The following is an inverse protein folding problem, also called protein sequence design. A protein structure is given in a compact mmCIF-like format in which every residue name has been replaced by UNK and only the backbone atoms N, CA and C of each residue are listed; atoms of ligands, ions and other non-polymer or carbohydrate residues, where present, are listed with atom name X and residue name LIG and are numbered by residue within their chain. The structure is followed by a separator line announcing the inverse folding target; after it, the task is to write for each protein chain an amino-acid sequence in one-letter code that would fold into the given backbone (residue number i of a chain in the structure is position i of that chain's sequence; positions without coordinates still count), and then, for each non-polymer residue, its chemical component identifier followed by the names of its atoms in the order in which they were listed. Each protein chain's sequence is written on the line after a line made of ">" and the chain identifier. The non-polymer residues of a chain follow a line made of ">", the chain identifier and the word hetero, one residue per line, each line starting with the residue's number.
data_IF_326711383919
#
_entry.id   IF_326711383919
#
_cell.length_a   1.000
_cell.length_b   1.000
_cell.length_c   1.000
_cell.angle_alpha   90.00
_cell.angle_beta   90.00
_cell.angle_gamma   90.00
#
_symmetry.space_group_name_H-M   'P 1'
#
loop_
_entity.id
_entity.type
_entity.pdbx_description
1 polymer ?
#
# COMPACT_ATOMS: atom_id res chain seq x y z
N UNK A 1 -0.32 7.75 -12.65
CA UNK A 1 0.25 9.10 -13.07
C UNK A 1 0.37 8.30 -15.12
N UNK A 2 2.00 8.66 -15.17
CA UNK A 2 2.48 8.26 -16.14
C UNK A 2 1.59 7.27 -17.51
N UNK A 3 1.67 6.07 -16.01
CA UNK A 3 0.20 4.88 -17.22
C UNK A 3 -0.69 4.93 -17.32
N UNK A 4 -1.16 6.40 -17.01
CA UNK A 4 -2.54 6.79 -17.75
C UNK A 4 -1.66 7.69 -19.29
N UNK A 5 -0.84 8.37 -18.68
CA UNK A 5 -0.37 8.98 -20.28
C UNK A 5 -0.12 8.05 -20.89
N UNK A 6 0.68 7.16 -21.15
CA UNK A 6 0.78 5.84 -21.83
C UNK A 6 -0.54 5.33 -22.64
N UNK A 7 -1.85 5.33 -22.05
CA UNK A 7 -2.54 4.59 -22.41
C UNK A 7 -3.21 5.90 -23.50
N UNK A 8 -3.32 7.29 -23.30
CA UNK A 8 -3.85 8.67 -23.90
C UNK A 8 -3.19 8.60 -25.31
N UNK A 9 -1.63 8.35 -25.28
CA UNK A 9 -0.94 8.84 -26.22
C UNK A 9 -1.05 7.19 -27.50
N UNK A 10 -1.03 5.82 -26.75
CA UNK A 10 -1.14 5.08 -27.38
C UNK A 10 -2.75 5.08 -28.53
N UNK A 11 -3.63 5.81 -27.62
CA UNK A 11 -5.22 5.91 -28.25
C UNK A 11 -5.24 7.45 -29.38
N UNK A 12 -4.05 8.25 -28.77
CA UNK A 12 -4.38 9.16 -29.84
C UNK A 12 -3.05 9.00 -31.23
N UNK A 13 -2.06 8.10 -31.04
CA UNK A 13 -1.40 7.04 -32.17
C UNK A 13 -2.50 6.42 -32.89
N UNK A 14 -3.87 5.53 -32.25
CA UNK A 14 -4.43 4.88 -33.03
C UNK A 14 -5.23 5.78 -33.86
N UNK A 15 -5.88 7.21 -33.39
CA UNK A 15 -6.48 8.06 -34.61
C UNK A 15 -5.09 8.39 -35.46
N UNK A 16 -4.14 8.37 -35.28
CA UNK A 16 -3.41 8.84 -36.43
C UNK A 16 -3.30 7.89 -37.57
N UNK A 17 -3.15 6.50 -37.08
CA UNK A 17 -2.91 5.64 -37.84
C UNK A 17 -3.94 4.27 -38.24
N UNK A 18 -5.61 5.14 -37.99
CA UNK A 18 -6.77 4.90 -38.23
C UNK A 18 -7.32 3.68 -37.39
N UNK A 19 -6.66 3.15 -36.25
CA UNK A 19 -6.74 1.77 -36.09
C UNK A 19 -7.59 1.75 -34.92
N UNK A 20 -8.44 0.86 -34.78
CA UNK A 20 -9.78 1.08 -33.64
C UNK A 20 -9.11 0.04 -32.33
N UNK A 21 -8.37 -0.69 -32.55
CA UNK A 21 -7.72 -1.49 -31.71
C UNK A 21 -6.88 -0.71 -30.87
N UNK A 22 -6.13 -0.15 -31.38
CA UNK A 22 -5.11 0.79 -30.88
C UNK A 22 -5.68 2.15 -29.79
N UNK A 23 -6.74 2.64 -30.65
CA UNK A 23 -8.08 3.47 -29.76
C UNK A 23 -8.27 2.99 -28.65
N UNK A 24 -8.78 1.78 -28.55
CA UNK A 24 -9.62 0.91 -27.80
C UNK A 24 -8.69 0.46 -26.32
N UNK A 25 -7.80 -0.01 -26.87
CA UNK A 25 -6.70 -0.26 -25.86
C UNK A 25 -5.99 0.41 -25.06
N UNK A 26 -5.96 1.99 -25.64
CA UNK A 26 -5.24 3.07 -25.14
C UNK A 26 -6.04 3.86 -24.02
N UNK A 27 -7.40 3.42 -24.26
CA UNK A 27 -8.87 4.24 -23.43
C UNK A 27 -8.88 3.59 -22.66
N UNK A 28 -8.93 2.19 -22.96
CA UNK A 28 -8.67 1.75 -21.35
C UNK A 28 -7.51 1.40 -20.58
N UNK A 29 -6.46 1.61 -20.82
CA UNK A 29 -5.27 1.70 -19.95
C UNK A 29 -5.15 3.17 -19.46
N UNK A 30 -5.77 4.03 -20.33
CA UNK A 30 -5.49 5.79 -19.96
C UNK A 30 -6.17 5.82 -18.98
N UNK A 31 -8.02 5.05 -18.85
CA UNK A 31 -9.14 5.70 -18.18
C UNK A 31 -8.35 4.78 -16.46
N UNK A 32 -8.01 2.99 -16.93
CA UNK A 32 -7.59 2.48 -15.57
C UNK A 32 -6.34 3.11 -15.07
N UNK A 33 -5.14 3.90 -15.39
CA UNK A 33 -4.60 4.57 -14.83
C UNK A 33 -4.76 5.58 -14.32
N UNK A 34 -5.66 6.68 -14.78
CA UNK A 34 -6.32 7.65 -14.61
C UNK A 34 -7.38 7.13 -12.86
N UNK A 35 -7.64 6.18 -12.73
CA UNK A 35 -8.26 6.05 -11.74
C UNK A 35 -7.85 5.44 -10.41
N UNK A 36 -7.13 4.81 -11.23
CA UNK A 36 -5.40 4.01 -9.90
C UNK A 36 -4.82 5.10 -9.18
N UNK A 37 -4.53 6.25 -10.18
CA UNK A 37 -4.16 7.43 -9.42
C UNK A 37 -4.65 8.36 -8.42
N UNK A 38 -6.30 8.11 -8.87
CA UNK A 38 -7.26 8.91 -7.88
C UNK A 38 -7.30 7.80 -7.09
N UNK A 39 -7.80 7.00 -6.61
CA UNK A 39 -8.06 6.16 -5.65
C UNK A 39 -6.50 5.91 -4.89
N UNK A 40 -5.57 6.12 -5.23
CA UNK A 40 -4.19 6.38 -4.53
C UNK A 40 -4.35 7.45 -4.11
N UNK A 41 -4.42 8.75 -4.53
CA UNK A 41 -4.50 10.03 -3.89
C UNK A 41 -5.54 10.36 -2.76
N UNK A 42 -6.36 9.71 -3.49
CA UNK A 42 -7.95 9.38 -2.04
C UNK A 42 -7.27 9.02 -0.52
N UNK A 43 -6.62 7.27 -0.77
CA UNK A 43 -5.98 6.92 0.19
C UNK A 43 -4.73 7.32 1.22
N UNK A 44 -4.89 8.37 0.43
CA UNK A 44 -3.44 9.22 1.05
C UNK A 44 -4.12 10.29 1.67
N UNK A 45 -5.19 11.01 1.70
CA UNK A 45 -6.20 12.11 1.85
C UNK A 45 -5.47 13.18 1.09
N UNK A 46 -5.07 12.81 -0.09
CA UNK A 46 -4.34 14.45 -0.50
C UNK A 46 -4.94 14.38 -1.87
N UNK A 47 -5.41 15.65 -2.48
CA UNK A 47 -5.68 16.10 -3.71
C UNK A 47 -4.44 15.55 -5.15
N UNK A 48 -4.98 15.23 -5.95
CA UNK A 48 -4.44 15.25 -7.09
C UNK A 48 -3.48 16.13 -7.88
N UNK A 49 -3.83 17.54 -7.08
CA UNK A 49 -3.05 18.18 -7.78
C UNK A 49 -1.94 18.99 -7.15
N UNK A 50 -2.18 18.52 -6.00
CA UNK A 50 -1.18 18.63 -4.49
C UNK A 50 0.09 17.41 -4.61
N UNK A 51 -0.92 16.32 -5.27
CA UNK A 51 0.50 15.44 -5.65
C UNK A 51 1.12 16.06 -6.28
N UNK A 52 1.03 16.21 -7.76
CA UNK A 52 1.67 16.88 -8.54
C UNK A 52 2.50 17.95 -8.63
N UNK A 53 1.59 19.02 -8.02
CA UNK A 53 2.72 20.18 -7.64
C UNK A 53 3.65 20.53 -6.63
N UNK A 54 3.84 19.13 -5.88
CA UNK A 54 4.95 19.13 -5.31
C UNK A 54 4.63 19.08 -3.90
N UNK A 55 3.59 19.39 -3.42
CA UNK A 55 3.20 19.34 -1.64
C UNK A 55 3.76 20.76 -0.80
N UNK A 56 4.12 22.40 -1.96
CA UNK A 56 3.97 23.42 -1.35
C UNK A 56 2.87 23.61 -0.53
N UNK A 57 2.87 23.63 0.84
CA UNK A 57 1.50 24.22 1.47
C UNK A 57 0.76 23.38 2.43
N UNK A 58 0.98 22.02 2.11
CA UNK A 58 0.42 21.24 2.93
C UNK A 58 0.84 20.81 3.88
N UNK A 59 1.04 21.50 5.16
CA UNK A 59 1.76 21.33 6.52
C UNK A 59 0.37 20.47 6.90
N UNK A 60 1.01 19.04 7.20
CA UNK A 60 -0.10 18.06 8.19
C UNK A 60 -0.44 19.21 9.37
N UNK A 61 -1.73 19.06 9.54
CA UNK A 61 -2.33 19.25 10.51
C UNK A 61 -1.78 18.85 11.78
N UNK A 62 -1.55 20.57 12.25
CA UNK A 62 -0.51 20.11 13.42
C UNK A 62 -1.33 19.86 14.77
N UNK A 63 -1.16 18.71 15.18
CA UNK A 63 -2.19 18.37 16.45
C UNK A 63 -1.36 19.81 17.78
N UNK A 64 -2.94 20.20 17.72
CA UNK A 64 -2.69 20.98 18.89
C UNK A 64 -2.24 20.63 20.08
N UNK A 65 -2.47 19.37 20.24
CA UNK A 65 -2.19 18.46 21.83
C UNK A 65 -1.13 17.87 21.56
N UNK A 66 0.01 18.48 22.55
CA UNK A 66 1.06 17.86 22.71
C UNK A 66 1.13 16.50 22.63
N UNK A 67 2.07 15.57 22.14
CA UNK A 67 1.93 14.18 22.45
C UNK A 67 2.28 14.12 24.32
N UNK A 68 1.58 13.34 24.44
CA UNK A 68 0.73 13.25 26.13
C UNK A 68 1.81 11.83 26.12
N UNK A 69 2.45 11.32 26.85
CA UNK A 69 2.63 10.22 27.38
C UNK A 69 4.08 9.37 27.20
N UNK A 70 4.86 8.57 27.94
CA UNK A 70 5.96 8.03 27.54
C UNK A 70 5.78 6.39 26.74
N UNK A 71 6.76 6.41 25.71
CA UNK A 71 7.22 5.21 25.03
C UNK A 71 7.30 3.91 25.91
N UNK A 72 6.81 3.03 25.76
CA UNK A 72 7.17 1.40 26.36
C UNK A 72 7.73 0.77 25.86
N UNK A 73 9.05 0.03 26.21
CA UNK A 73 9.97 -0.75 25.27
C UNK A 73 9.47 -2.11 25.82
N UNK A 74 9.60 -3.40 24.88
CA UNK A 74 9.60 -4.74 25.24
C UNK A 74 10.57 -5.61 24.36
N UNK A 75 10.95 -6.33 25.15
CA UNK A 75 12.46 -7.08 24.13
C UNK A 75 11.64 -8.29 23.14
N UNK A 76 12.09 -8.81 23.09
CA UNK A 76 12.14 -10.22 21.97
C UNK A 76 11.33 -11.44 22.56
N UNK A 77 11.53 -11.36 23.89
CA UNK A 77 11.01 -12.95 24.93
C UNK A 77 9.89 -12.04 25.24
N UNK A 78 9.69 -11.20 25.99
CA UNK A 78 8.37 -10.35 25.90
C UNK A 78 7.15 -10.33 24.93
N UNK A 79 7.71 -9.74 23.72
CA UNK A 79 7.21 -9.87 22.77
C UNK A 79 6.64 -11.34 22.06
N UNK A 80 7.18 -12.09 22.06
CA UNK A 80 6.72 -13.78 22.21
C UNK A 80 5.91 -14.16 23.46
N UNK A 81 5.81 -13.90 24.68
CA UNK A 81 4.84 -13.82 25.57
C UNK A 81 3.72 -13.63 25.13
N UNK A 82 3.64 -12.05 24.96
CA UNK A 82 2.16 -11.32 24.29
C UNK A 82 1.35 -12.16 23.46
N UNK A 83 2.27 -12.75 22.29
CA UNK A 83 1.90 -13.17 21.20
C UNK A 83 1.68 -14.76 21.36
N UNK A 84 1.88 -15.08 21.91
CA UNK A 84 1.64 -16.39 22.98
C UNK A 84 0.39 -16.83 23.50
N UNK A 85 0.30 -15.60 23.87
CA UNK A 85 -0.98 -15.68 24.87
C UNK A 85 -2.08 -15.17 24.32
N UNK A 86 -2.22 -14.72 22.70
CA UNK A 86 -2.90 -14.06 22.39
C UNK A 86 -4.28 -14.71 21.06
N UNK A 87 -5.31 -14.53 21.53
CA UNK A 87 -6.20 -15.44 20.43
C UNK A 87 -6.62 -15.03 19.57
N UNK A 88 -6.54 -13.43 19.33
CA UNK A 88 -6.40 -12.86 17.90
C UNK A 88 -5.11 -11.65 17.61
N UNK A 89 -4.38 -12.52 16.53
CA UNK A 89 -3.54 -11.06 16.33
C UNK A 89 -3.68 -10.48 14.54
N UNK A 90 -3.40 -9.05 14.32
CA UNK A 90 -3.74 -9.15 13.53
C UNK A 90 -2.04 -7.96 13.29
N UNK A 91 -1.85 -8.63 11.97
CA UNK A 91 -0.39 -7.82 11.53
C UNK A 91 -0.91 -6.59 10.27
N UNK A 92 -0.07 -5.62 10.81
CA UNK A 92 -0.10 -4.47 9.83
C UNK A 92 1.53 -3.88 8.95
N UNK A 93 1.30 -4.86 8.08
CA UNK A 93 2.74 -4.62 7.36
C UNK A 93 2.68 -3.48 6.31
N UNK A 94 4.16 -2.62 6.54
CA UNK A 94 4.94 -2.18 5.75
C UNK A 94 5.81 -1.88 4.98
N UNK A 95 6.19 -0.63 4.16
CA UNK A 95 7.54 -0.47 3.57
C UNK A 95 8.66 -1.55 3.91
N UNK A 96 9.00 -1.17 5.46
CA UNK A 96 10.28 -1.95 6.43
C UNK A 96 10.16 -3.17 5.98
N UNK A 97 8.92 -4.34 5.91
CA UNK A 97 9.43 -5.27 6.16
C UNK A 97 9.77 -5.84 4.58
N UNK A 98 9.11 -5.15 3.28
CA UNK A 98 9.40 -5.60 2.08
C UNK A 98 11.14 -5.06 1.82
N UNK A 99 11.36 -3.58 2.78
CA UNK A 99 12.75 -3.66 2.22
C UNK A 99 13.94 -4.54 3.72
N UNK A 100 13.51 -4.86 4.72
CA UNK A 100 14.24 -6.15 4.99
C UNK A 100 13.64 -7.77 4.58
N UNK A 101 12.80 -7.80 3.22
CA UNK A 101 12.97 -9.01 2.95
C UNK A 101 11.91 -9.99 4.11
N UNK A 102 11.13 -9.46 5.39
CA UNK A 102 10.67 -10.35 6.27
C UNK A 102 9.79 -10.65 6.08
N UNK A 103 9.00 -10.88 4.70
CA UNK A 103 7.45 -11.77 4.66
C UNK A 103 7.98 -13.06 4.99
N UNK A 104 9.00 -13.47 4.75
CA UNK A 104 8.92 -15.10 4.68
C UNK A 104 8.94 -15.27 6.66
N UNK A 105 9.84 -14.62 6.89
CA UNK A 105 9.97 -14.84 8.46
C UNK A 105 8.46 -14.38 9.19
N UNK A 106 7.58 -13.58 8.64
CA UNK A 106 6.40 -13.25 9.09
C UNK A 106 5.29 -14.17 8.63
N UNK A 107 5.50 -15.14 7.25
CA UNK A 107 4.90 -16.15 7.31
C UNK A 107 4.71 -17.00 7.84
N UNK A 108 6.42 -17.56 8.02
CA UNK A 108 6.43 -18.18 9.51
C UNK A 108 5.95 -18.08 10.74
N UNK A 109 6.18 -17.39 11.10
CA UNK A 109 5.11 -16.60 12.72
C UNK A 109 3.98 -16.61 12.37
N UNK A 110 3.47 -16.20 11.36
CA UNK A 110 1.89 -16.55 11.24
C UNK A 110 1.31 -18.39 11.21
N UNK A 111 2.02 -18.90 10.91
CA UNK A 111 1.93 -20.60 10.74
C UNK A 111 1.93 -20.51 12.28
N UNK A 112 2.64 -20.53 12.87
CA UNK A 112 2.94 -20.82 14.40
C UNK A 112 1.98 -20.40 14.90
N UNK A 113 1.51 -19.23 14.95
CA UNK A 113 0.37 -18.91 16.23
C UNK A 113 -0.91 -19.63 15.37
N UNK A 114 -1.05 -19.72 14.00
CA UNK A 114 -2.71 -20.32 13.71
C UNK A 114 -2.17 -21.98 14.24
N UNK A 115 -1.07 -22.55 14.72
CA UNK A 115 -1.15 -23.71 15.04
C UNK A 115 -1.67 -24.15 16.49
N UNK A 116 -0.97 -23.28 17.08
CA UNK A 116 -1.57 -22.43 18.63
C UNK A 116 -3.10 -22.94 18.33
N UNK A 117 -3.76 -22.28 17.35
CA UNK A 117 -5.36 -21.74 17.35
C UNK A 117 -5.55 -20.30 17.78
N UNK A 118 -4.57 -18.96 17.28
CA UNK A 118 -4.83 -17.98 17.82
C UNK A 118 -5.31 -17.37 15.69
N UNK A 119 -6.51 -16.71 15.93
CA UNK A 119 -6.88 -15.92 14.44
C UNK A 119 -5.52 -15.04 14.30
N UNK A 120 -5.43 -15.20 13.23
CA UNK A 120 -4.03 -14.17 12.40
C UNK A 120 -4.71 -13.64 11.23
N UNK A 121 -5.02 -12.58 11.21
CA UNK A 121 -5.43 -11.24 9.97
C UNK A 121 -4.17 -10.14 9.90
N UNK A 122 -4.56 -10.30 8.19
CA UNK A 122 -3.44 -8.93 7.33
C UNK A 122 -3.99 -7.56 7.26
N UNK A 123 -3.86 -6.73 8.03
CA UNK A 123 -4.28 -5.48 7.83
C UNK A 123 -3.61 -4.48 6.69
N UNK A 124 -3.77 -4.65 5.29
CA UNK A 124 -2.95 -3.50 4.20
C UNK A 124 -3.65 -1.96 4.21
N UNK A 125 -2.97 -1.47 4.68
CA UNK A 125 -3.24 0.18 4.17
C UNK A 125 -3.19 0.13 2.36
N UNK A 126 -4.12 1.03 1.94
CA UNK A 126 -4.38 0.98 0.26
C UNK A 126 -2.83 1.57 -0.25
N UNK A 127 -1.94 2.05 0.57
CA UNK A 127 -0.63 2.72 0.35
C UNK A 127 0.47 2.53 0.45
N UNK A 128 0.58 1.08 1.54
CA UNK A 128 1.28 0.36 2.14
C UNK A 128 2.17 0.14 0.66
N UNK A 129 4.12 0.48 0.64
CA UNK A 129 4.88 -0.39 0.26
C UNK A 129 5.26 0.88 -1.00
N UNK A 130 5.97 0.72 -1.93
CA UNK A 130 6.12 1.64 -3.11
C UNK A 130 4.89 1.87 -4.24
N UNK A 131 4.24 0.69 -4.60
CA UNK A 131 3.90 0.31 -5.52
C UNK A 131 2.27 0.10 -4.77
N UNK A 132 0.91 0.29 -6.10
CA UNK A 132 -0.23 -0.32 -5.20
C UNK A 132 -0.09 -1.54 -5.65
N UNK A 133 -0.93 -2.05 -4.53
CA UNK A 133 -0.88 -3.40 -4.09
C UNK A 133 0.47 -4.47 -3.63
N UNK A 134 1.64 -3.78 -3.82
CA UNK A 134 2.80 -3.94 -3.28
C UNK A 134 2.85 -5.04 -2.09
N UNK A 135 2.26 -4.79 -0.90
CA UNK A 135 2.29 -5.69 0.39
C UNK A 135 1.50 -7.48 -0.38
N UNK A 136 -0.01 -7.53 -0.75
CA UNK A 136 -0.21 -8.36 -1.23
C UNK A 136 0.21 -8.90 -1.99
N UNK A 137 0.86 -9.00 -2.91
CA UNK A 137 1.90 -9.33 -3.74
C UNK A 137 3.13 -10.23 -3.26
N UNK A 138 3.73 -9.26 -1.85
CA UNK A 138 4.52 -9.99 -1.40
C UNK A 138 4.07 -10.90 -0.19
N UNK A 139 2.91 -10.68 0.39
CA UNK A 139 2.53 -12.02 1.26
C UNK A 139 2.00 -12.93 0.09
N UNK A 140 1.60 -12.69 -0.70
CA UNK A 140 1.23 -14.15 -1.61
C UNK A 140 2.56 -14.97 -2.16
N UNK A 141 3.50 -14.21 -2.24
CA UNK A 141 4.68 -14.96 -2.06
C UNK A 141 5.02 -15.70 -1.08
N UNK A 142 5.23 -15.22 0.11
CA UNK A 142 5.90 -15.98 1.26
C UNK A 142 4.91 -16.89 1.73
#
# INVERSE_FOLDING_TARGET
>A
MLNSYSGWAAAAAGFILSNDLLIVTGALVGSSGAYLSYIMCRAMNRSFISVIAGGFGIEAPRSTDDETGEHREVDVTGAAELLAEADRVIITPGYGMAVAQAQYPVAELTAKLRERGADVRFGIHPVAGRLPGHMNVLLAEA
#
